data_IF_967071734022
#
_entry.id   IF_967071734022
#
_cell.length_a   1.000
_cell.length_b   1.000
_cell.length_c   1.000
_cell.angle_alpha   90.00
_cell.angle_beta   90.00
_cell.angle_gamma   90.00
#
_symmetry.space_group_name_H-M   'P 1'
#
loop_
_entity.id
_entity.type
_entity.pdbx_description
1 polymer ?
#
# COMPACT_ATOMS: atom_id res chain seq x y z
N UNK A 1 -10.19 20.16 -41.35
CA UNK A 1 -8.50 19.93 -40.72
C UNK A 1 -8.95 18.97 -39.63
N UNK A 2 -8.12 17.77 -39.44
CA UNK A 2 -8.14 16.84 -38.33
C UNK A 2 -7.38 16.98 -37.76
N UNK A 3 -7.96 17.24 -35.99
CA UNK A 3 -7.70 17.59 -34.66
C UNK A 3 -6.03 17.00 -34.66
N UNK A 4 -5.20 17.35 -34.43
CA UNK A 4 -3.48 16.85 -34.39
C UNK A 4 -3.75 16.36 -32.79
N UNK A 5 -3.98 15.27 -33.38
CA UNK A 5 -4.20 14.28 -32.22
C UNK A 5 -2.69 14.58 -31.23
N UNK A 6 -3.12 14.98 -30.01
CA UNK A 6 -2.38 15.35 -28.57
C UNK A 6 -1.21 14.02 -28.59
N UNK A 7 0.09 14.48 -28.13
CA UNK A 7 1.12 13.44 -28.66
C UNK A 7 0.54 12.65 -27.27
N UNK A 8 0.29 10.87 -27.56
CA UNK A 8 0.64 10.40 -26.51
C UNK A 8 1.26 10.26 -25.39
N UNK A 9 1.05 10.69 -23.80
CA UNK A 9 1.51 10.47 -22.74
C UNK A 9 2.99 9.68 -22.81
N UNK A 10 3.87 9.90 -22.70
CA UNK A 10 5.36 8.79 -22.30
C UNK A 10 4.56 8.05 -21.18
N UNK A 11 4.89 6.14 -21.76
CA UNK A 11 4.60 5.46 -20.32
C UNK A 11 5.02 6.09 -19.13
N UNK A 12 4.38 5.97 -18.32
CA UNK A 12 4.89 6.27 -17.12
C UNK A 12 5.77 5.40 -16.49
N UNK A 13 7.25 5.94 -16.27
CA UNK A 13 7.66 4.60 -15.52
C UNK A 13 7.31 4.35 -14.53
N UNK A 14 7.52 2.86 -14.64
CA UNK A 14 6.87 1.90 -13.08
C UNK A 14 8.20 1.28 -11.90
N UNK A 15 7.91 1.84 -10.77
CA UNK A 15 8.27 1.91 -9.73
C UNK A 15 8.05 0.96 -8.80
N UNK A 16 8.81 0.13 -8.62
CA UNK A 16 8.68 -1.06 -7.41
C UNK A 16 9.48 -0.70 -5.99
N UNK A 17 8.29 -1.15 -4.91
CA UNK A 17 9.16 -1.06 -3.87
C UNK A 17 8.47 -2.47 -3.44
N UNK A 18 9.70 -3.24 -2.71
CA UNK A 18 9.68 -4.55 -2.63
C UNK A 18 10.12 -5.18 -0.74
N UNK A 19 9.58 -5.67 0.07
CA UNK A 19 10.01 -5.99 1.37
C UNK A 19 10.71 -7.42 1.22
N UNK A 20 11.19 -7.64 2.28
CA UNK A 20 11.09 -9.24 3.21
C UNK A 20 9.90 -10.02 3.38
N UNK A 21 8.84 -9.67 3.14
CA UNK A 21 7.72 -10.17 3.01
C UNK A 21 7.55 -11.68 2.43
N UNK A 22 7.47 -12.80 2.38
CA UNK A 22 7.89 -13.89 2.25
C UNK A 22 6.77 -14.10 1.22
N UNK A 23 5.83 -13.52 1.44
CA UNK A 23 4.69 -13.66 0.32
C UNK A 23 4.65 -12.98 -1.18
N UNK A 24 5.60 -11.84 -1.18
CA UNK A 24 5.76 -10.95 -2.00
C UNK A 24 6.49 -11.96 -3.14
N UNK A 25 7.65 -12.91 -2.53
CA UNK A 25 8.53 -13.74 -3.69
C UNK A 25 7.12 -15.08 -3.76
N UNK A 26 6.75 -15.82 -3.05
CA UNK A 26 6.17 -16.55 -2.51
C UNK A 26 4.43 -16.75 -4.18
N UNK A 27 4.18 -15.80 -3.46
CA UNK A 27 2.83 -15.16 -4.76
C UNK A 27 2.97 -13.92 -5.89
N UNK A 28 4.33 -13.60 -6.54
CA UNK A 28 4.72 -12.83 -7.36
C UNK A 28 4.01 -11.33 -7.48
N UNK A 29 4.34 -10.81 -6.24
CA UNK A 29 3.83 -9.04 -6.14
C UNK A 29 4.63 -8.12 -5.58
N UNK A 30 4.36 -7.01 -5.36
CA UNK A 30 5.54 -5.92 -4.68
C UNK A 30 4.72 -4.85 -3.29
N UNK A 31 5.39 -4.66 -2.61
CA UNK A 31 4.60 -3.95 -1.73
C UNK A 31 4.00 -2.87 -1.91
N UNK A 32 4.31 -2.12 -2.65
CA UNK A 32 3.94 -0.89 -3.39
C UNK A 32 4.52 -0.72 -4.67
N UNK A 33 3.72 -0.29 -5.66
CA UNK A 33 4.23 0.08 -7.26
C UNK A 33 3.64 1.84 -7.69
N UNK A 34 4.74 2.62 -7.52
CA UNK A 34 4.12 3.91 -8.24
C UNK A 34 4.26 4.09 -10.16
N UNK A 35 2.90 4.29 -9.76
CA UNK A 35 3.29 5.13 -11.91
C UNK A 35 2.40 6.18 -11.73
N UNK A 36 3.53 7.36 -12.25
CA UNK A 36 3.67 8.75 -12.22
C UNK A 36 2.91 9.45 -11.21
N UNK A 37 2.16 9.98 -10.32
CA UNK A 37 1.85 10.32 -9.01
C UNK A 37 1.30 9.45 -8.09
N UNK A 38 0.41 8.01 -8.61
CA UNK A 38 -0.46 7.49 -8.38
C UNK A 38 0.58 6.03 -7.52
N UNK A 39 0.51 5.77 -6.18
CA UNK A 39 1.05 4.54 -5.36
C UNK A 39 0.04 3.80 -5.10
N UNK A 40 0.32 2.64 -5.54
CA UNK A 40 -0.71 1.38 -5.35
C UNK A 40 -0.23 0.53 -4.12
N UNK A 41 -0.76 0.40 -2.86
CA UNK A 41 -0.38 -0.64 -2.27
C UNK A 41 -0.52 -1.84 -1.82
N UNK A 42 -0.33 -3.06 -2.06
CA UNK A 42 -0.59 -4.33 -2.20
C UNK A 42 -1.43 -4.61 -0.58
N UNK A 43 -2.31 -5.20 -0.45
CA UNK A 43 -3.03 -6.00 0.34
C UNK A 43 -2.07 -6.16 1.96
N UNK A 44 -2.19 -5.37 2.65
CA UNK A 44 -1.10 -5.61 3.32
C UNK A 44 -2.17 -6.29 4.87
N UNK A 45 -1.04 -7.54 6.02
CA UNK A 45 -1.55 -7.77 6.84
C UNK A 45 -0.33 -7.55 7.71
N UNK A 46 -0.52 -7.96 8.86
CA UNK A 46 0.70 -7.96 10.32
C UNK A 46 1.60 -8.41 10.26
N UNK A 47 2.24 -8.88 9.10
CA UNK A 47 3.21 -9.88 8.68
C UNK A 47 4.78 -8.84 9.71
N UNK A 48 5.35 -10.08 10.54
CA UNK A 48 6.83 -9.49 10.53
C UNK A 48 7.83 -9.65 9.54
N UNK A 49 8.05 -8.81 8.56
CA UNK A 49 9.20 -9.12 7.47
C UNK A 49 10.27 -9.64 7.55
N UNK A 50 11.20 -9.90 9.15
CA UNK A 50 11.98 -10.03 9.44
C UNK A 50 12.18 -11.45 10.09
N UNK A 51 10.92 -12.13 10.42
CA UNK A 51 10.61 -13.36 11.40
C UNK A 51 9.46 -14.06 9.92
N UNK A 52 9.08 -13.41 9.22
CA UNK A 52 7.81 -14.01 8.43
C UNK A 52 6.24 -14.41 9.47
N UNK A 53 6.46 -14.45 10.58
CA UNK A 53 5.22 -14.73 11.16
C UNK A 53 4.13 -13.45 11.44
N UNK A 54 3.06 -14.09 11.25
CA UNK A 54 2.21 -13.01 11.66
C UNK A 54 1.57 -12.29 13.41
N UNK A 55 1.80 -11.11 13.56
CA UNK A 55 2.11 -10.10 14.76
C UNK A 55 0.48 -10.13 15.35
N UNK A 56 0.33 -10.46 16.38
CA UNK A 56 -0.86 -10.20 16.98
C UNK A 56 -2.09 -10.82 16.57
N UNK A 57 -1.99 -12.57 16.95
CA UNK A 57 -2.99 -13.46 15.88
C UNK A 57 -4.57 -13.48 16.82
N UNK A 58 -4.45 -12.42 18.09
CA UNK A 58 -5.66 -12.32 18.85
C UNK A 58 -6.18 -11.30 18.75
N UNK A 59 -5.92 -9.86 18.04
CA UNK A 59 -6.33 -8.72 17.98
C UNK A 59 -6.16 -8.25 16.81
N UNK A 60 -7.44 -8.08 16.26
CA UNK A 60 -7.51 -7.01 14.50
C UNK A 60 -7.38 -6.14 15.17
N UNK A 61 -7.15 -5.15 16.05
CA UNK A 61 -6.77 -3.80 16.29
C UNK A 61 -5.51 -3.51 16.21
N UNK A 62 -4.45 -4.56 16.81
CA UNK A 62 -3.04 -4.26 16.71
C UNK A 62 -2.60 -4.81 15.65
N UNK A 63 -3.24 -5.78 14.67
CA UNK A 63 -2.76 -5.41 13.50
C UNK A 63 -3.38 -4.91 12.79
N UNK A 64 -4.43 -3.74 12.90
CA UNK A 64 -4.46 -2.66 12.10
C UNK A 64 -3.40 -1.65 12.10
N UNK A 65 -2.80 -1.51 13.32
CA UNK A 65 -2.38 -0.56 13.60
C UNK A 65 -0.61 -0.48 12.83
N UNK A 66 -0.42 -2.04 13.11
CA UNK A 66 0.95 -2.38 12.44
C UNK A 66 0.66 -2.54 10.71
N UNK A 67 -0.24 -2.94 10.40
CA UNK A 67 -0.53 -2.69 8.71
C UNK A 67 -0.90 -0.95 8.32
N UNK A 68 -0.78 -0.69 9.20
CA UNK A 68 -1.02 1.59 9.16
C UNK A 68 0.38 1.39 9.17
N UNK A 69 1.57 1.40 9.64
CA UNK A 69 3.05 1.70 9.72
C UNK A 69 3.16 1.05 8.43
N UNK A 70 3.11 -0.02 8.27
CA UNK A 70 3.79 -1.00 7.14
C UNK A 70 3.16 0.04 5.32
N UNK A 71 2.11 0.35 5.11
CA UNK A 71 1.61 0.45 4.38
C UNK A 71 2.10 2.43 4.24
N UNK A 72 2.46 3.04 5.47
CA UNK A 72 2.95 4.34 5.51
C UNK A 72 4.43 4.19 5.16
N UNK A 73 5.26 3.28 5.60
CA UNK A 73 6.34 2.54 5.15
C UNK A 73 6.93 2.44 3.51
N UNK A 74 5.90 1.60 3.10
CA UNK A 74 5.74 1.40 1.73
C UNK A 74 5.08 2.65 0.86
N UNK A 75 4.90 3.70 0.90
CA UNK A 75 4.62 5.26 0.89
C UNK A 75 5.95 5.75 0.95
N UNK A 76 6.01 6.32 1.78
CA UNK A 76 7.40 7.14 2.73
C UNK A 76 8.27 7.51 1.55
N UNK A 77 9.21 6.49 0.75
CA UNK A 77 10.25 6.50 0.09
C UNK A 77 9.93 7.25 -1.58
N UNK A 78 8.33 7.48 -1.92
CA UNK A 78 8.06 7.79 -2.78
C UNK A 78 7.19 9.91 -2.90
N UNK A 79 7.12 10.05 -1.59
CA UNK A 79 7.35 11.39 -0.74
C UNK A 79 8.09 12.37 -1.37
N UNK A 80 7.56 13.77 -2.02
CA UNK A 80 8.23 14.38 -2.41
C UNK A 80 8.44 15.49 -0.82
N UNK A 81 10.51 15.86 -0.52
CA UNK A 81 10.37 16.43 0.68
C UNK A 81 10.55 17.81 0.55
N UNK A 82 9.43 18.55 -0.09
CA UNK A 82 8.92 19.40 -0.29
C UNK A 82 7.33 19.68 0.46
N UNK A 83 6.90 18.27 0.54
CA UNK A 83 5.44 18.29 0.83
C UNK A 83 5.69 18.39 1.90
N UNK A 84 4.58 19.13 3.01
CA UNK A 84 4.43 19.39 4.38
C UNK A 84 4.92 18.26 5.12
N UNK A 85 5.37 18.02 6.56
CA UNK A 85 5.20 17.18 7.83
C UNK A 85 3.70 16.51 7.47
N UNK A 86 4.00 15.16 7.89
CA UNK A 86 2.23 14.87 7.93
C UNK A 86 1.78 15.18 9.39
N UNK A 87 1.60 16.76 8.61
CA UNK A 87 0.48 17.33 9.22
C UNK A 87 -0.60 16.23 9.45
N UNK A 88 -1.90 16.38 10.14
CA UNK A 88 -3.13 15.68 10.24
C UNK A 88 -4.08 15.35 8.76
N UNK A 89 -3.45 16.21 7.57
CA UNK A 89 -4.12 16.55 6.63
C UNK A 89 -4.27 15.44 5.40
N UNK A 90 -3.44 14.14 5.64
CA UNK A 90 -3.64 12.70 5.19
C UNK A 90 -4.87 12.56 5.74
N UNK A 91 -5.51 13.44 6.46
CA UNK A 91 -6.72 12.42 6.98
C UNK A 91 -7.62 14.29 6.76
N UNK A 92 -7.74 14.35 6.08
CA UNK A 92 -8.66 16.22 5.59
C UNK A 92 -9.53 15.20 4.96
N UNK A 93 -9.84 14.03 4.45
CA UNK A 93 -11.12 13.70 4.74
C UNK A 93 -10.92 11.96 5.17
N UNK A 94 -11.96 10.90 5.27
CA UNK A 94 -11.83 9.63 5.67
C UNK A 94 -11.63 9.47 4.01
N UNK A 95 -10.82 8.45 3.67
CA UNK A 95 -10.07 7.40 2.32
C UNK A 95 -11.56 6.99 1.96
N UNK A 96 -11.82 6.79 1.09
CA UNK A 96 -12.54 5.81 0.14
C UNK A 96 -12.48 4.45 0.70
N UNK A 97 -13.18 3.99 1.28
CA UNK A 97 -12.79 2.45 1.82
C UNK A 97 -14.13 1.38 1.46
N UNK A 98 -13.58 0.18 1.37
CA UNK A 98 -14.95 -1.12 1.21
C UNK A 98 -14.24 -1.90 2.24
N UNK A 99 -15.46 -2.55 2.76
CA UNK A 99 -14.96 -3.62 3.68
C UNK A 99 -15.78 -4.80 3.41
N UNK A 100 -14.69 -6.23 3.57
CA UNK A 100 -15.31 -6.94 3.23
C UNK A 100 -14.96 -8.39 4.49
N UNK A 101 -16.07 -8.91 4.68
CA UNK A 101 -16.13 -9.99 5.64
C UNK A 101 -16.55 -11.23 5.59
N UNK A 102 -15.93 -12.12 6.00
CA UNK A 102 -16.15 -13.95 5.82
C UNK A 102 -15.21 -14.15 4.61
N UNK A 103 -14.19 -13.61 4.33
CA UNK A 103 -13.43 -14.15 3.55
C UNK A 103 -12.11 -14.76 4.25
N UNK A 104 -11.45 -16.52 3.69
CA UNK A 104 -10.70 -16.73 4.44
C UNK A 104 -8.73 -16.00 3.84
N UNK A 105 -7.95 -15.97 4.91
CA UNK A 105 -6.78 -15.89 4.70
C UNK A 105 -5.87 -16.44 4.06
N UNK A 106 -4.48 -16.62 3.72
CA UNK A 106 -3.48 -17.39 3.64
C UNK A 106 -2.81 -17.88 4.93
N UNK A 107 -3.07 -17.23 5.80
CA UNK A 107 -2.60 -17.48 7.24
C UNK A 107 -3.72 -17.94 8.00
N UNK A 108 -4.14 -18.14 8.98
CA UNK A 108 -5.44 -18.56 10.13
C UNK A 108 -5.02 -17.59 11.24
N UNK A 109 -3.92 -16.96 11.66
CA UNK A 109 -3.72 -16.21 12.59
C UNK A 109 -3.87 -14.69 12.20
N UNK A 110 -3.78 -14.10 10.37
CA UNK A 110 -4.51 -13.27 10.17
C UNK A 110 -5.99 -12.82 10.69
N UNK A 111 -6.49 -11.18 10.96
CA UNK A 111 -7.32 -10.83 11.16
C UNK A 111 -8.35 -9.67 9.65
N UNK A 112 -7.13 -9.36 9.93
CA UNK A 112 -7.37 -8.05 8.81
C UNK A 112 -6.20 -7.68 7.73
N UNK A 113 -7.03 -7.38 6.78
CA UNK A 113 -6.34 -7.07 5.19
C UNK A 113 -6.42 -5.84 4.95
N UNK A 114 -5.27 -4.97 4.67
CA UNK A 114 -5.62 -3.52 3.89
C UNK A 114 -4.71 -3.09 2.79
N UNK A 115 -5.67 -2.91 1.87
CA UNK A 115 -4.63 -2.19 0.95
C UNK A 115 -5.16 -0.69 0.71
N UNK A 116 -4.46 0.01 0.07
CA UNK A 116 -4.42 1.45 0.02
C UNK A 116 -3.87 1.71 -0.83
N UNK A 117 -4.14 3.07 -1.67
CA UNK A 117 -4.18 4.18 -2.93
C UNK A 117 -3.92 5.38 -2.16
N UNK A 118 -2.53 5.66 -2.90
CA UNK A 118 -2.12 7.28 -2.52
C UNK A 118 -1.41 8.00 -3.96
N UNK A 119 -1.77 9.17 -3.78
CA UNK A 119 -1.20 10.34 -4.61
C UNK A 119 -0.25 10.96 -4.22
N UNK A 120 1.17 11.20 -4.69
CA UNK A 120 2.33 11.36 -4.00
C UNK A 120 2.91 12.30 -5.59
N UNK A 121 2.53 14.04 -5.48
CA UNK A 121 2.84 15.17 -6.16
C UNK A 121 4.51 15.34 -5.86
#
# INVERSE_FOLDING_TARGET
MPESAEPMPTPYEIKKHRTANPYEEKFGYSRAVRKGPFVFVSGTTSIDTTTGQVLYPSSAYEQTLKIFLEIISAIEPWRNKRGRRIERSVWAGWPAATMVFGLGFVNPDMRVEIEADAVVL
#
